data_IF_968898572071
#
_entry.id   IF_968898572071
#
_cell.length_a   1.000
_cell.length_b   1.000
_cell.length_c   1.000
_cell.angle_alpha   90.00
_cell.angle_beta   90.00
_cell.angle_gamma   90.00
#
_symmetry.space_group_name_H-M   'P 1'
#
loop_
_entity.id
_entity.type
_entity.pdbx_description
1 polymer ?
#
# COMPACT_ATOMS: atom_id res chain seq x y z
N UNK A 1 21.78 -3.55 -6.27
CA UNK A 1 21.59 -4.02 -8.12
C UNK A 1 20.15 -3.00 -8.57
N UNK A 2 20.17 -1.93 -8.39
CA UNK A 2 18.85 -1.68 -8.99
C UNK A 2 18.39 -1.89 -10.07
N UNK A 3 17.10 -2.84 -10.05
CA UNK A 3 16.48 -3.16 -11.26
C UNK A 3 15.71 -2.07 -11.67
N UNK A 4 16.59 -0.89 -12.76
CA UNK A 4 15.58 0.01 -13.58
C UNK A 4 14.97 -0.86 -14.36
N UNK A 5 13.41 -0.75 -14.61
CA UNK A 5 12.93 -1.39 -15.41
C UNK A 5 12.88 -0.38 -16.51
N UNK A 6 12.52 -0.69 -17.62
CA UNK A 6 11.81 0.46 -18.95
C UNK A 6 10.93 1.17 -18.76
N UNK A 7 10.94 2.28 -18.81
CA UNK A 7 9.52 3.10 -18.66
C UNK A 7 8.94 2.08 -19.58
N UNK A 8 7.21 2.10 -19.17
CA UNK A 8 7.05 1.59 -20.19
C UNK A 8 6.34 0.08 -19.30
N UNK A 9 6.93 -0.43 -18.16
CA UNK A 9 6.70 -1.56 -17.88
C UNK A 9 5.34 -1.97 -16.72
N UNK A 10 4.16 -2.32 -16.24
CA UNK A 10 3.47 -2.36 -15.73
C UNK A 10 3.82 -3.27 -14.20
N UNK A 11 3.48 -2.30 -12.80
CA UNK A 11 4.54 -3.11 -12.23
C UNK A 11 3.26 -3.95 -10.68
N UNK A 12 3.51 -5.43 -10.63
CA UNK A 12 2.47 -5.81 -9.23
C UNK A 12 3.09 -5.41 -8.26
N UNK A 13 2.31 -4.96 -7.19
CA UNK A 13 2.87 -4.60 -5.88
C UNK A 13 2.14 -5.79 -4.63
N UNK A 14 2.14 -6.35 -3.70
CA UNK A 14 1.62 -7.02 -3.10
C UNK A 14 1.59 -6.36 -1.58
N UNK A 15 0.30 -6.22 -0.98
CA UNK A 15 0.93 -5.95 0.79
C UNK A 15 0.62 -7.31 1.29
N UNK A 16 1.69 -7.14 2.36
CA UNK A 16 2.22 -8.40 3.13
C UNK A 16 2.30 -8.14 4.30
N UNK A 17 1.71 -9.30 5.50
CA UNK A 17 1.69 -8.39 6.73
C UNK A 17 3.48 -9.40 7.35
N UNK A 18 3.98 -10.15 6.55
CA UNK A 18 4.73 -11.09 7.41
C UNK A 18 6.13 -11.19 6.33
N UNK A 19 7.28 -11.58 7.00
CA UNK A 19 8.58 -11.53 6.11
C UNK A 19 8.48 -13.32 5.40
N UNK A 20 7.87 -13.75 5.54
CA UNK A 20 6.80 -15.13 5.10
C UNK A 20 5.98 -14.62 4.02
N UNK A 21 4.97 -13.49 4.04
CA UNK A 21 4.64 -13.37 3.04
C UNK A 21 4.86 -12.34 1.70
N UNK A 22 6.00 -11.73 2.16
CA UNK A 22 7.31 -11.28 1.50
C UNK A 22 7.93 -11.84 0.48
N UNK A 23 8.78 -13.15 1.07
CA UNK A 23 8.73 -14.06 0.15
C UNK A 23 8.01 -14.67 -0.44
N UNK A 24 7.09 -14.74 -0.23
CA UNK A 24 5.94 -15.85 -1.33
C UNK A 24 5.44 -14.66 -2.05
N UNK A 25 5.39 -13.57 -1.93
CA UNK A 25 5.30 -12.29 -3.53
C UNK A 25 6.16 -12.62 -3.82
N UNK A 26 7.32 -12.35 -3.82
CA UNK A 26 8.97 -12.67 -4.55
C UNK A 26 8.63 -13.86 -5.49
N UNK A 27 8.51 -14.58 -4.81
CA UNK A 27 8.77 -16.11 -5.41
C UNK A 27 7.58 -16.80 -6.45
N UNK A 28 6.39 -15.56 -6.28
CA UNK A 28 5.28 -15.46 -7.70
C UNK A 28 5.31 -14.39 -8.20
N UNK A 29 6.51 -13.70 -8.26
CA UNK A 29 6.64 -12.41 -9.51
C UNK A 29 6.19 -10.64 -8.97
N UNK A 30 5.97 -10.76 -7.72
CA UNK A 30 5.52 -9.65 -7.44
C UNK A 30 6.67 -8.76 -7.40
N UNK A 31 6.88 -7.70 -7.96
CA UNK A 31 7.63 -6.92 -8.34
C UNK A 31 8.51 -6.52 -6.66
N UNK A 32 7.55 -5.55 -6.37
CA UNK A 32 7.49 -4.98 -4.39
C UNK A 32 6.54 -5.57 -4.12
N UNK A 33 6.36 -5.39 -2.48
CA UNK A 33 5.25 -5.41 -1.55
C UNK A 33 5.51 -4.44 -0.90
N UNK A 34 4.01 -4.28 -0.21
CA UNK A 34 3.41 -3.03 0.67
C UNK A 34 3.78 -3.37 1.93
N UNK A 35 4.44 -3.52 2.96
CA UNK A 35 4.27 -4.36 4.58
C UNK A 35 3.81 -2.85 5.38
N UNK A 36 2.77 -4.08 5.94
CA UNK A 36 1.92 -3.36 6.76
C UNK A 36 1.55 -4.53 7.82
N UNK A 37 0.83 -4.07 9.01
CA UNK A 37 0.31 -5.44 10.12
C UNK A 37 -1.13 -4.93 10.14
N UNK A 38 -1.86 -5.85 10.73
CA UNK A 38 -3.66 -5.22 10.61
C UNK A 38 -4.06 -4.95 9.52
N UNK A 39 -4.03 -5.85 9.21
CA UNK A 39 -4.48 -5.81 7.43
C UNK A 39 -5.97 -5.77 7.04
N UNK A 40 -6.92 -6.41 8.54
CA UNK A 40 -8.20 -6.91 8.70
C UNK A 40 -8.86 -5.02 9.01
N UNK A 41 -7.65 -4.23 9.53
CA UNK A 41 -8.47 -2.71 10.03
C UNK A 41 -7.75 -1.41 8.80
N UNK A 42 -7.53 -2.11 7.60
CA UNK A 42 -6.86 -1.51 6.03
C UNK A 42 -5.41 -1.31 6.39
N UNK A 43 -4.67 -1.92 7.48
CA UNK A 43 -3.26 -1.69 7.57
C UNK A 43 -2.67 -0.44 8.79
N UNK A 44 -1.61 -1.07 9.12
CA UNK A 44 -1.28 0.04 10.08
C UNK A 44 0.72 -0.28 10.34
N UNK A 45 1.22 0.24 10.73
CA UNK A 45 3.07 0.58 10.93
C UNK A 45 3.33 -0.74 11.01
N UNK A 46 3.95 -1.55 10.84
CA UNK A 46 4.64 -2.68 11.36
C UNK A 46 5.34 -2.11 12.26
N UNK A 47 6.29 -3.56 12.79
CA UNK A 47 7.15 -3.15 14.31
C UNK A 47 8.64 -3.33 13.38
N UNK A 48 9.75 -2.30 13.41
CA UNK A 48 10.78 -2.32 13.03
C UNK A 48 11.86 -4.03 12.66
N UNK A 49 11.11 -4.90 14.04
CA UNK A 49 11.70 -5.99 13.34
C UNK A 49 11.37 -6.66 12.35
N UNK A 50 9.73 -6.74 11.82
CA UNK A 50 9.01 -7.34 10.85
C UNK A 50 9.96 -6.50 9.60
N UNK A 51 9.84 -5.10 9.55
CA UNK A 51 10.44 -4.14 8.27
C UNK A 51 11.73 -5.08 8.16
N UNK A 52 13.16 -5.10 8.93
CA UNK A 52 14.33 -5.87 9.31
C UNK A 52 13.95 -7.28 8.46
N UNK A 53 13.16 -7.91 8.52
CA UNK A 53 12.84 -9.49 8.48
C UNK A 53 12.42 -9.43 6.76
N UNK A 54 11.52 -8.97 6.93
CA UNK A 54 10.67 -8.12 5.33
C UNK A 54 12.38 -7.51 4.11
N UNK A 55 12.66 -6.67 4.31
CA UNK A 55 14.27 -6.59 3.93
C UNK A 55 15.24 -7.46 3.33
N UNK A 56 15.15 -8.78 4.44
CA UNK A 56 16.06 -9.58 4.14
C UNK A 56 15.35 -10.75 3.30
N UNK A 57 14.54 -10.88 3.11
CA UNK A 57 13.30 -11.76 2.71
C UNK A 57 13.68 -11.46 1.20
N UNK A 58 14.05 -10.11 0.82
CA UNK A 58 14.83 -9.99 -1.09
C UNK A 58 13.64 -8.93 -2.15
N UNK A 59 12.39 -8.65 -1.96
CA UNK A 59 11.72 -7.49 -2.79
C UNK A 59 11.68 -6.56 -2.43
N UNK A 60 11.91 -5.33 -3.18
CA UNK A 60 11.85 -3.98 -2.66
C UNK A 60 10.79 -3.86 -1.49
N UNK A 61 11.27 -3.18 -0.46
CA UNK A 61 10.21 -3.32 0.86
C UNK A 61 9.52 -1.71 0.54
N UNK A 62 8.30 -1.66 0.64
CA UNK A 62 7.67 -0.18 0.84
C UNK A 62 6.78 -0.43 1.94
N UNK A 63 6.81 0.84 3.19
CA UNK A 63 6.43 0.29 4.36
C UNK A 63 5.43 1.37 4.62
N UNK A 64 4.35 1.06 5.13
CA UNK A 64 3.25 1.44 5.32
C UNK A 64 3.52 2.59 6.72
N UNK A 65 3.25 3.27 6.71
CA UNK A 65 2.79 4.20 7.98
C UNK A 65 1.82 4.97 7.97
N UNK A 66 1.43 4.38 9.45
CA UNK A 66 -0.21 4.78 9.57
C UNK A 66 -0.60 4.30 10.88
N UNK A 67 -0.41 5.30 11.95
CA UNK A 67 -0.15 5.13 13.42
C UNK A 67 -1.41 4.71 14.10
N UNK A 68 -2.67 5.09 13.88
CA UNK A 68 -3.96 4.19 14.46
C UNK A 68 -4.77 3.73 12.77
N UNK A 69 -5.99 3.02 13.20
CA UNK A 69 -7.23 3.11 12.46
C UNK A 69 -7.97 4.41 12.47
N UNK A 70 -9.28 4.06 11.65
CA UNK A 70 -10.16 5.03 11.09
C UNK A 70 -9.80 6.12 10.46
N UNK A 71 -10.19 7.20 10.66
CA UNK A 71 -9.54 8.37 9.62
C UNK A 71 -8.56 8.56 9.21
N UNK A 72 -7.95 9.55 8.57
CA UNK A 72 -6.83 10.37 7.98
C UNK A 72 -6.74 11.34 8.91
N UNK A 73 -7.14 11.90 9.23
CA UNK A 73 -7.16 13.21 10.21
C UNK A 73 -6.27 13.06 11.27
N UNK A 74 -5.13 13.91 11.19
CA UNK A 74 -4.25 13.95 12.31
C UNK A 74 -3.52 14.73 13.07
N UNK A 75 -3.75 14.31 14.46
CA UNK A 75 -2.73 15.70 15.27
C UNK A 75 -0.97 15.72 15.25
N UNK A 76 -0.70 16.85 15.79
CA UNK A 76 0.77 16.88 15.58
C UNK A 76 1.51 15.80 16.39
N UNK A 77 1.06 15.38 17.40
CA UNK A 77 1.66 13.80 18.24
C UNK A 77 1.55 12.82 17.11
N UNK A 78 0.70 12.83 16.65
CA UNK A 78 -0.23 11.71 16.01
C UNK A 78 1.12 11.77 14.52
N UNK A 79 1.63 12.88 13.98
CA UNK A 79 2.42 13.49 12.98
C UNK A 79 3.83 13.03 13.19
N UNK A 80 4.03 13.35 14.32
CA UNK A 80 5.46 13.15 15.35
C UNK A 80 5.93 11.79 15.00
N UNK A 81 4.99 11.07 15.44
CA UNK A 81 5.00 9.41 15.58
C UNK A 81 5.12 9.01 14.35
N UNK A 82 4.66 9.56 12.74
CA UNK A 82 4.38 9.13 11.87
C UNK A 82 5.85 9.23 11.50
N UNK A 83 6.21 10.55 11.60
CA UNK A 83 7.42 10.93 10.93
C UNK A 83 8.80 10.15 11.75
N UNK A 84 8.79 9.66 12.86
CA UNK A 84 9.70 8.75 13.90
C UNK A 84 9.57 7.14 12.82
N UNK A 85 8.35 7.24 12.67
CA UNK A 85 8.22 5.54 11.94
C UNK A 85 8.46 5.20 11.02
N UNK A 86 8.57 6.60 9.91
CA UNK A 86 9.23 6.96 8.90
C UNK A 86 10.71 6.58 8.71
N UNK A 87 11.21 7.68 9.90
CA UNK A 87 13.09 7.02 9.71
C UNK A 87 12.70 6.07 10.45
N UNK A 88 12.17 5.20 11.38
CA UNK A 88 12.88 4.13 11.55
C UNK A 88 12.60 2.94 10.52
N UNK A 89 11.81 2.93 9.40
CA UNK A 89 11.27 1.81 8.48
C UNK A 89 12.26 2.45 7.73
N UNK A 90 12.75 3.68 7.24
CA UNK A 90 13.78 3.76 6.14
C UNK A 90 15.39 2.84 6.63
N UNK A 91 15.69 3.57 7.77
CA UNK A 91 16.62 2.82 8.79
C UNK A 91 16.84 1.21 8.78
N UNK A 92 15.87 0.98 8.78
CA UNK A 92 15.53 -0.50 9.07
C UNK A 92 15.82 -1.44 7.51
N UNK A 93 16.18 -0.49 6.46
CA UNK A 93 16.54 -0.98 5.11
C UNK A 93 15.24 -0.62 4.20
N UNK A 94 14.06 -0.06 4.56
CA UNK A 94 12.77 0.10 3.63
C UNK A 94 13.45 0.75 2.30
N UNK A 95 12.93 0.32 1.08
CA UNK A 95 12.90 1.08 -0.09
C UNK A 95 12.08 2.30 -0.44
N UNK A 96 11.11 2.40 0.80
CA UNK A 96 10.06 3.23 0.65
C UNK A 96 9.10 3.73 1.56
N UNK A 97 8.40 4.59 1.76
CA UNK A 97 7.34 4.19 2.59
C UNK A 97 5.81 5.15 1.68
N UNK A 98 4.52 4.36 2.39
CA UNK A 98 3.35 5.02 2.36
C UNK A 98 2.75 5.19 3.00
N UNK A 99 2.51 6.67 3.04
CA UNK A 99 2.16 7.81 3.72
C UNK A 99 0.57 8.24 3.51
N UNK A 100 0.12 8.91 4.48
CA UNK A 100 -1.20 9.48 3.69
C UNK A 100 -1.99 10.62 4.90
N UNK A 101 -2.63 11.91 4.84
CA UNK A 101 -3.53 12.35 6.07
C UNK A 101 -3.99 13.71 4.69
N UNK A 102 -5.15 13.90 5.55
CA UNK A 102 -6.12 14.58 5.55
C UNK A 102 -6.63 15.26 6.29
N UNK A 103 -7.29 16.72 5.87
CA UNK A 103 -7.73 18.47 6.27
C UNK A 103 -9.11 17.49 6.92
N UNK A 104 -9.70 18.20 8.01
CA UNK A 104 -11.34 17.65 8.47
C UNK A 104 -12.17 18.01 7.32
N UNK A 105 -11.61 19.14 6.61
CA UNK A 105 -12.72 19.33 5.73
C UNK A 105 -12.51 18.53 4.22
N UNK A 106 -11.80 17.42 4.41
CA UNK A 106 -11.75 16.31 3.80
C UNK A 106 -10.56 16.67 2.66
N UNK A 107 -9.66 17.67 2.21
CA UNK A 107 -8.68 17.95 1.57
C UNK A 107 -7.78 17.04 2.16
N UNK A 108 -5.99 17.23 0.92
CA UNK A 108 -4.67 16.55 1.85
C UNK A 108 -4.65 17.16 2.38
N UNK A 109 -3.52 17.06 3.93
CA UNK A 109 -3.35 17.84 4.43
C UNK A 109 -1.61 17.76 4.02
N UNK A 110 -1.57 18.68 3.31
CA UNK A 110 0.16 19.02 2.72
C UNK A 110 1.24 19.79 3.43
N UNK A 111 0.37 20.16 4.73
CA UNK A 111 1.85 20.64 5.32
C UNK A 111 2.17 19.22 6.43
N UNK A 112 1.03 18.07 6.58
CA UNK A 112 1.91 17.05 7.34
C UNK A 112 2.36 15.83 6.47
N UNK A 113 1.90 16.00 4.92
CA UNK A 113 3.03 15.08 3.82
C UNK A 113 4.45 15.75 3.31
N UNK A 114 4.19 16.78 3.36
CA UNK A 114 5.38 17.71 3.01
C UNK A 114 6.44 17.44 4.18
N UNK A 115 5.81 17.43 5.54
CA UNK A 115 6.89 16.99 6.91
C UNK A 115 7.40 15.47 6.65
N UNK A 116 6.19 14.50 6.29
CA UNK A 116 6.83 12.94 6.26
C UNK A 116 7.97 12.88 5.06
N UNK A 117 7.61 13.45 4.22
CA UNK A 117 8.38 13.41 2.73
C UNK A 117 9.20 14.11 2.63
N UNK A 118 10.19 15.26 4.03
CA UNK A 118 11.47 16.08 3.90
C UNK A 118 11.76 14.91 4.84
N UNK A 119 11.25 13.98 6.02
CA UNK A 119 11.62 13.00 6.81
C UNK A 119 12.15 11.75 5.96
N UNK A 120 11.48 11.78 5.29
CA UNK A 120 11.82 10.25 4.09
C UNK A 120 13.13 10.59 3.31
N UNK A 121 13.37 11.91 2.72
CA UNK A 121 14.38 12.72 2.24
C UNK A 121 15.74 12.74 2.79
N UNK A 122 15.27 13.51 3.81
CA UNK A 122 16.68 13.53 4.74
C UNK A 122 17.42 12.14 5.87
N UNK A 123 16.84 11.30 5.33
CA UNK A 123 17.32 9.64 6.03
C UNK A 123 17.22 8.85 4.93
N UNK A 124 16.99 9.13 4.00
CA UNK A 124 17.25 8.84 2.64
C UNK A 124 17.31 9.46 1.25
N UNK A 125 18.24 9.82 0.79
CA UNK A 125 17.35 10.78 -0.72
C UNK A 125 16.87 9.66 -1.86
N UNK A 126 17.23 8.55 -1.64
CA UNK A 126 16.31 7.73 -2.68
C UNK A 126 14.96 7.22 -2.71
N UNK A 127 14.59 7.09 -0.94
CA UNK A 127 13.69 6.34 -0.79
C UNK A 127 12.28 7.27 -0.97
N UNK A 128 11.54 6.08 -1.83
CA UNK A 128 10.03 6.33 -2.37
C UNK A 128 8.87 7.21 -1.94
N UNK A 129 8.54 7.66 -1.64
CA UNK A 129 7.04 8.27 -0.72
C UNK A 129 5.59 7.83 -1.30
N UNK A 130 5.10 7.49 -1.63
CA UNK A 130 4.23 6.66 -1.76
C UNK A 130 2.36 7.28 -0.85
N UNK A 131 1.50 7.96 -1.70
CA UNK A 131 0.41 8.85 -1.21
C UNK A 131 -0.46 7.28 -1.33
N UNK A 132 -1.23 6.78 0.10
CA UNK A 132 -1.56 5.76 0.14
C UNK A 132 -3.26 6.19 -0.16
N UNK A 133 -4.61 4.81 0.30
CA UNK A 133 -5.69 5.25 0.08
C UNK A 133 -6.62 6.63 0.91
N UNK A 134 -5.84 7.16 1.74
CA UNK A 134 -6.57 8.18 2.04
C UNK A 134 -7.24 9.36 1.24
N UNK A 135 -6.52 9.03 0.00
CA UNK A 135 -6.96 10.14 -1.07
C UNK A 135 -8.26 9.41 -1.84
N UNK A 136 -8.77 8.01 -2.03
CA UNK A 136 -9.88 7.96 -1.73
C UNK A 136 -11.27 8.69 -1.04
N UNK A 137 -10.77 8.71 0.13
CA UNK A 137 -11.66 9.86 1.22
C UNK A 137 -11.54 11.27 1.10
N UNK A 138 -10.69 11.81 0.33
CA UNK A 138 -10.58 13.04 -0.20
C UNK A 138 -11.60 13.58 -1.21
N UNK A 139 -12.25 15.12 -0.34
CA UNK A 139 -13.90 15.81 -1.02
C UNK A 139 -13.23 15.51 -2.34
N UNK A 140 -12.31 15.65 -2.91
CA UNK A 140 -11.50 16.01 -4.69
C UNK A 140 -10.66 14.91 -4.92
N UNK A 141 -10.49 13.62 -4.89
CA UNK A 141 -9.94 12.74 -5.34
C UNK A 141 -8.87 13.09 -6.52
N UNK A 142 -9.24 13.46 -7.44
CA UNK A 142 -8.48 14.23 -8.71
C UNK A 142 -7.55 15.44 -8.39
N UNK A 143 -8.16 16.55 -7.86
CA UNK A 143 -7.23 17.47 -7.48
C UNK A 143 -6.33 16.85 -6.73
N UNK A 144 -6.64 15.95 -5.93
CA UNK A 144 -5.36 15.83 -4.34
C UNK A 144 -4.06 15.07 -5.37
N UNK A 145 -4.87 13.90 -6.39
CA UNK A 145 -3.88 13.23 -7.27
C UNK A 145 -2.44 14.44 -8.01
N UNK A 146 -3.70 15.25 -8.49
CA UNK A 146 -2.96 16.47 -8.90
C UNK A 146 -2.29 17.28 -8.26
N UNK A 147 -2.04 17.49 -7.02
CA UNK A 147 -1.11 18.10 -6.03
C UNK A 147 -0.17 17.42 -5.87
N UNK A 148 0.23 15.97 -5.88
CA UNK A 148 1.52 15.38 -5.78
C UNK A 148 2.84 15.58 -5.99
N UNK A 149 2.61 16.22 -7.22
CA UNK A 149 4.28 16.94 -7.74
C UNK A 149 4.47 17.59 -7.07
N UNK A 150 3.52 18.50 -6.55
CA UNK A 150 4.14 19.71 -5.65
C UNK A 150 5.02 19.58 -4.26
N UNK A 151 4.63 18.38 -3.81
CA UNK A 151 5.06 17.23 -2.72
C UNK A 151 6.23 16.29 -2.69
N UNK A 152 6.28 16.37 -3.76
CA UNK A 152 7.81 15.60 -4.15
C UNK A 152 7.56 13.54 -4.68
N UNK A 153 5.73 13.88 -4.11
CA UNK A 153 4.90 12.36 -4.30
C UNK A 153 4.91 11.83 -5.57
N UNK A 154 5.21 10.78 -6.01
CA UNK A 154 5.65 10.10 -7.15
C UNK A 154 4.70 9.20 -7.74
N UNK A 155 4.01 8.69 -6.45
CA UNK A 155 3.00 7.54 -6.67
C UNK A 155 1.91 7.65 -5.96
N UNK A 156 0.96 7.07 -6.42
CA UNK A 156 -0.35 6.95 -6.15
C UNK A 156 -1.09 5.92 -5.32
N UNK A 157 -1.42 5.45 -4.50
CA UNK A 157 -2.77 4.09 -4.49
C UNK A 157 -3.93 4.67 -3.92
N UNK A 158 -4.46 4.07 -5.05
CA UNK A 158 -6.10 4.18 -5.33
C UNK A 158 -7.01 3.66 -5.34
N UNK A 159 -8.34 3.38 -5.48
CA UNK A 159 -9.16 2.97 -6.30
C UNK A 159 -10.04 3.88 -6.57
N UNK A 160 -9.69 4.95 -6.77
CA UNK A 160 -10.86 5.72 -7.66
C UNK A 160 -11.73 6.46 -6.80
N UNK A 161 -11.51 6.72 -5.46
CA UNK A 161 -12.45 6.86 -4.26
C UNK A 161 -14.18 6.01 -4.50
N UNK A 162 -13.72 5.05 -4.91
CA UNK A 162 -15.19 3.21 -5.41
C UNK A 162 -14.78 2.36 -4.19
N UNK A 163 -15.73 1.60 -3.65
CA UNK A 163 -15.90 0.63 -2.75
C UNK A 163 -14.21 -0.42 -3.35
N UNK A 164 -14.37 -1.02 -4.86
CA UNK A 164 -13.07 -1.12 -5.36
C UNK A 164 -12.93 -0.51 -6.71
N UNK A 165 -11.31 -1.21 -7.11
CA UNK A 165 -10.93 -0.25 -8.06
C UNK A 165 -11.53 -0.20 -9.49
N UNK A 166 -12.11 -1.41 -9.64
CA UNK A 166 -12.70 -1.42 -10.85
C UNK A 166 -13.81 -0.75 -10.92
N UNK A 167 -14.71 -0.56 -10.00
CA UNK A 167 -15.81 0.26 -10.10
C UNK A 167 -15.03 2.12 -10.11
N UNK A 168 -13.90 2.09 -9.76
CA UNK A 168 -13.54 3.59 -10.08
C UNK A 168 -12.69 3.85 -11.06
N UNK A 169 -12.92 2.86 -12.32
CA UNK A 169 -11.88 2.69 -13.12
C UNK A 169 -12.12 4.50 -13.87
N UNK A 170 -12.95 5.02 -14.07
CA UNK A 170 -13.12 6.06 -14.53
C UNK A 170 -12.47 7.42 -14.02
N UNK A 171 -12.41 6.87 -13.07
CA UNK A 171 -11.89 8.20 -12.00
C UNK A 171 -10.39 7.82 -11.99
N UNK A 172 -9.95 6.45 -12.10
CA UNK A 172 -8.45 6.74 -12.32
C UNK A 172 -8.10 6.83 -13.70
N UNK A 173 -8.76 7.09 -14.77
CA UNK A 173 -8.19 7.71 -16.06
C UNK A 173 -8.27 9.13 -15.65
N UNK A 174 -9.23 9.63 -14.61
CA UNK A 174 -9.31 10.86 -14.87
C UNK A 174 -7.85 11.03 -13.85
N UNK A 175 -7.57 10.76 -12.59
CA UNK A 175 -6.59 10.71 -11.97
C UNK A 175 -5.16 10.53 -12.90
N UNK A 176 -4.80 9.40 -13.94
CA UNK A 176 -3.40 9.36 -14.60
C UNK A 176 -3.55 11.10 -15.62
N UNK A 177 -4.86 11.18 -16.02
CA UNK A 177 -4.57 12.57 -17.09
C UNK A 177 -4.53 13.61 -16.29
N UNK A 178 -4.96 14.00 -15.02
CA UNK A 178 -4.28 15.35 -14.23
C UNK A 178 -3.05 15.15 -13.43
N UNK A 179 -2.24 13.78 -13.51
CA UNK A 179 -0.86 14.42 -12.86
C UNK A 179 -0.34 13.64 -13.79
N UNK A 180 0.30 13.64 -15.09
CA UNK A 180 1.14 13.05 -15.72
C UNK A 180 2.17 12.82 -15.12
N UNK A 181 3.26 11.74 -15.09
CA UNK A 181 4.71 11.55 -14.25
C UNK A 181 4.24 10.57 -12.54
N UNK A 182 2.92 11.00 -12.24
CA UNK A 182 2.54 10.06 -10.51
C UNK A 182 2.03 8.54 -11.04
N UNK A 183 2.56 7.94 -10.57
CA UNK A 183 2.57 6.61 -11.08
C UNK A 183 0.97 6.35 -10.45
N UNK A 184 0.15 5.83 -11.03
CA UNK A 184 -1.32 5.73 -10.64
C UNK A 184 -1.98 4.01 -10.25
N UNK A 185 -1.00 3.83 -8.76
CA UNK A 185 -1.28 2.28 -8.59
C UNK A 185 -3.07 1.93 -8.67
N UNK A 186 -3.46 1.42 -9.15
CA UNK A 186 -4.37 0.48 -9.05
C UNK A 186 -5.09 -0.46 -7.64
N UNK A 187 -5.74 -0.09 -6.56
CA UNK A 187 -6.13 -0.88 -5.61
C UNK A 187 -6.93 -0.64 -4.85
N UNK A 188 -7.36 -1.70 -4.13
CA UNK A 188 -8.63 -1.99 -3.64
C UNK A 188 -9.67 -2.88 -4.17
N UNK A 189 -9.49 -4.35 -3.73
CA UNK A 189 -10.50 -5.32 -4.20
C UNK A 189 -10.13 -5.55 -5.20
N UNK A 190 -8.57 -5.48 -5.89
CA UNK A 190 -8.11 -6.38 -7.50
C UNK A 190 -7.81 -7.34 -7.47
N UNK A 191 -8.68 -7.87 -8.13
CA UNK A 191 -8.17 -9.38 -8.57
C UNK A 191 -7.59 -9.60 -10.19
N UNK A 192 -7.34 -10.53 -10.36
CA UNK A 192 -6.51 -10.76 -11.41
C UNK A 192 -6.88 -11.25 -12.71
N UNK A 193 -8.34 -11.19 -12.94
CA UNK A 193 -9.28 -10.76 -13.59
C UNK A 193 -9.42 -9.11 -14.03
N UNK A 194 -9.72 -8.51 -13.11
CA UNK A 194 -9.43 -7.19 -13.37
C UNK A 194 -8.26 -6.27 -14.34
N UNK A 195 -7.13 -6.77 -13.68
CA UNK A 195 -5.79 -6.52 -14.25
C UNK A 195 -5.93 -5.46 -15.59
N UNK A 196 -6.30 -5.99 -16.40
CA UNK A 196 -6.24 -6.19 -17.52
C UNK A 196 -7.23 -4.51 -18.01
N UNK A 197 -8.40 -4.48 -17.62
CA UNK A 197 -9.48 -3.28 -17.50
C UNK A 197 -9.00 -2.27 -16.72
N UNK A 198 -7.78 -2.31 -15.64
CA UNK A 198 -6.93 -1.18 -14.83
C UNK A 198 -6.44 -0.70 -15.44
N UNK A 199 -5.33 -1.22 -16.49
CA UNK A 199 -4.63 -0.94 -17.33
C UNK A 199 -4.75 -0.12 -18.35
N UNK A 200 -5.68 -0.36 -18.56
CA UNK A 200 -6.86 0.11 -19.96
C UNK A 200 -7.50 1.43 -19.29
N UNK A 201 -7.89 1.32 -18.06
CA UNK A 201 -7.96 2.96 -17.49
C UNK A 201 -6.96 3.76 -17.35
N UNK A 202 -5.90 3.02 -17.16
CA UNK A 202 -4.83 4.28 -16.84
C UNK A 202 -3.56 4.27 -15.91
N UNK A 203 -4.01 2.70 -15.34
CA UNK A 203 -2.97 2.50 -14.06
C UNK A 203 -1.74 2.51 -14.52
N UNK A 204 -0.66 2.28 -13.80
CA UNK A 204 0.35 2.21 -14.51
C UNK A 204 1.01 0.99 -13.39
N UNK A 205 0.35 0.49 -12.30
CA UNK A 205 0.70 -0.62 -11.53
C UNK A 205 -0.57 -0.66 -10.68
N UNK A 206 -0.34 -2.66 -10.32
CA UNK A 206 -1.55 -2.76 -9.77
C UNK A 206 -1.38 -3.27 -8.38
N UNK A 207 -2.44 -3.06 -7.16
CA UNK A 207 -1.81 -3.48 -5.83
C UNK A 207 -3.05 -4.67 -5.17
N UNK A 208 -2.80 -5.47 -4.68
CA UNK A 208 -2.91 -6.61 -4.25
C UNK A 208 -3.23 -7.23 -2.77
N UNK A 209 -4.00 -7.35 -2.17
CA UNK A 209 -3.39 -8.25 -0.44
C UNK A 209 -3.24 -9.83 -1.20
N UNK A 210 -3.62 -10.30 -1.75
CA UNK A 210 -3.61 -11.64 -2.26
C UNK A 210 -3.22 -12.47 -1.40
N UNK A 211 -4.57 -12.15 0.15
CA UNK A 211 -4.85 -13.08 1.06
C UNK A 211 -5.42 -13.77 1.24
N UNK A 212 -5.07 -14.54 2.24
CA UNK A 212 -5.88 -15.99 2.52
C UNK A 212 -6.18 -16.07 3.69
N UNK A 213 -7.39 -16.76 4.61
CA UNK A 213 -6.85 -16.86 5.90
C UNK A 213 -6.33 -18.38 6.54
N UNK A 214 -5.31 -18.27 7.25
CA UNK A 214 -4.16 -19.30 7.78
C UNK A 214 -5.00 -20.20 8.26
N UNK A 215 -4.80 -21.63 8.15
CA UNK A 215 -5.51 -22.93 9.18
C UNK A 215 -4.91 -22.56 10.30
N UNK A 216 -6.09 -22.72 11.22
CA UNK A 216 -5.83 -22.58 12.38
C UNK A 216 -5.01 -23.95 13.19
N UNK A 217 -3.62 -23.43 14.32
CA UNK A 217 -2.98 -24.24 14.87
C UNK A 217 -3.37 -24.83 15.68
N UNK A 218 -4.77 -24.30 16.32
CA UNK A 218 -5.01 -24.64 17.59
C UNK A 218 -6.07 -26.26 17.72
N UNK A 219 -5.45 -27.06 18.55
CA UNK A 219 -6.58 -28.06 18.43
C UNK A 219 -8.35 -27.81 19.54
N UNK A 220 -8.26 -27.60 20.24
CA UNK A 220 -9.32 -27.22 21.20
C UNK A 220 -9.09 -25.93 21.80
N UNK A 221 -10.40 -24.95 22.59
CA UNK A 221 -10.72 -23.93 23.31
C UNK A 221 -10.15 -22.60 22.71
N UNK A 222 -11.50 -22.05 22.54
CA UNK A 222 -11.36 -20.99 21.53
C UNK A 222 -12.08 -19.90 22.78
N UNK A 223 -11.70 -18.77 22.80
CA UNK A 223 -11.90 -17.98 23.47
C UNK A 223 -11.83 -16.31 22.79
N UNK A 224 -13.12 -15.18 22.29
CA UNK A 224 -12.65 -14.01 22.13
C UNK A 224 -11.26 -13.43 22.94
N UNK A 225 -10.59 -12.98 21.80
CA UNK A 225 -9.10 -11.73 22.34
C UNK A 225 -9.81 -10.43 21.38
N UNK A 226 -10.92 -10.24 21.96
CA UNK A 226 -11.21 -8.51 21.47
C UNK A 226 -12.83 -8.15 20.52
N UNK A 227 -13.07 -7.22 20.64
CA UNK A 227 -14.50 -6.46 20.11
C UNK A 227 -15.06 -7.25 18.63
N UNK A 228 -14.57 -7.84 18.13
CA UNK A 228 -14.78 -8.41 16.26
C UNK A 228 -15.34 -9.08 16.12
N UNK A 229 -14.57 -10.47 17.43
CA UNK A 229 -14.86 -12.29 16.31
C UNK A 229 -16.05 -12.80 17.33
N UNK A 230 -16.76 -13.23 16.52
CA UNK A 230 -17.79 -14.61 17.40
C UNK A 230 -17.21 -15.86 16.82
N UNK A 231 -16.29 -15.82 16.41
CA UNK A 231 -15.92 -17.61 15.99
C UNK A 231 -14.81 -17.75 15.65
N UNK A 232 -14.17 -18.86 16.15
CA UNK A 232 -12.93 -19.07 16.09
C UNK A 232 -12.19 -18.79 14.32
N UNK A 233 -12.95 -18.91 13.67
CA UNK A 233 -12.84 -18.11 11.94
C UNK A 233 -12.63 -17.04 11.99
N UNK A 234 -13.27 -16.25 12.52
CA UNK A 234 -12.96 -14.17 12.70
C UNK A 234 -11.73 -14.41 13.20
N UNK A 235 -11.05 -14.70 14.36
CA UNK A 235 -9.59 -15.07 14.91
C UNK A 235 -8.58 -15.55 13.86
N UNK A 236 -8.96 -15.77 12.88
CA UNK A 236 -8.10 -16.38 11.71
C UNK A 236 -7.20 -15.10 11.32
N UNK A 237 -5.96 -15.81 10.99
CA UNK A 237 -5.06 -14.58 10.52
C UNK A 237 -4.38 -14.35 9.11
N UNK A 238 -3.96 -13.38 8.33
CA UNK A 238 -4.07 -13.73 6.92
C UNK A 238 -2.51 -13.87 6.24
N UNK A 239 -2.48 -14.80 5.31
CA UNK A 239 -1.36 -14.95 4.95
C UNK A 239 -1.47 -14.47 3.51
N UNK A 240 -0.11 -14.64 2.77
CA UNK A 240 -0.29 -14.12 1.16
C UNK A 240 -0.50 -15.69 0.45
N UNK A 241 -1.16 -15.62 -0.25
CA UNK A 241 -1.59 -16.86 -1.38
C UNK A 241 -0.74 -16.60 -2.53
N UNK A 242 0.39 -17.52 -2.58
CA UNK A 242 1.41 -17.07 -3.83
C UNK A 242 0.38 -17.49 -4.71
N UNK A 243 -0.77 -18.59 -5.10
CA UNK A 243 -1.67 -18.86 -6.27
C UNK A 243 -2.15 -17.62 -7.07
N UNK A 244 -2.39 -16.84 -5.90
CA UNK A 244 -3.05 -15.69 -6.27
C UNK A 244 -1.88 -14.48 -6.71
N UNK A 245 -1.51 -14.37 -6.02
CA UNK A 245 0.21 -13.47 -6.82
C UNK A 245 0.87 -13.83 -7.89
N UNK A 246 0.80 -15.50 -8.48
CA UNK A 246 1.21 -16.02 -10.10
C UNK A 246 0.57 -15.52 -10.95
N UNK A 247 -1.58 -15.95 -10.61
CA UNK A 247 -2.48 -15.44 -11.19
C UNK A 247 -1.93 -13.79 -11.57
N UNK A 248 -1.88 -12.79 -10.78
CA UNK A 248 -2.16 -11.94 -10.82
C UNK A 248 -0.83 -11.13 -11.94
N UNK A 249 0.25 -11.60 -11.72
CA UNK A 249 1.98 -11.80 -12.73
C UNK A 249 1.16 -11.82 -13.84
N UNK A 250 0.75 -13.38 -14.21
CA UNK A 250 0.42 -13.75 -15.29
C UNK A 250 -0.57 -12.71 -16.19
N UNK A 251 -1.69 -11.87 -15.31
CA UNK A 251 -2.50 -11.59 -16.31
C UNK A 251 -1.79 -9.87 -16.63
N UNK A 252 -1.14 -9.61 -15.61
CA UNK A 252 -0.25 -8.59 -15.97
C UNK A 252 1.20 -8.67 -17.13
N UNK A 253 1.26 -9.50 -17.39
CA UNK A 253 2.21 -10.17 -18.30
C UNK A 253 1.63 -10.11 -19.37
N UNK A 254 0.22 -10.63 -19.57
CA UNK A 254 -0.52 -10.80 -20.99
C UNK A 254 -0.98 -9.76 -21.49
N UNK A 255 -1.29 -8.44 -20.54
CA UNK A 255 -1.58 -7.16 -21.02
C UNK A 255 0.02 -5.83 -21.32
N UNK A 256 1.04 -6.54 -21.17
CA UNK A 256 1.99 -5.50 -21.57
C UNK A 256 2.49 -5.98 -23.00
#
# INVERSE_FOLDING_TARGET
>A
MSTDRPSGTSSLEIAVVSPAGARTARENGADRVELCTGLELGGLTPSTATVEAAVESGPPVHVLVRCRPGDFVYDGEEIALMAAEVRAALRAGADGVVVGALTPDGALDTHALAELVAVARDTDPAAQVTLHRAVDQASDPVAAVAALPGLGITRVLTSGGAPTAIEGAAALTAMAAAAPGVDVAAGGGVRPGDIPALLAAGADSVHLSAKSRATPRRAAGWVPLGAGGTSAEDDAHFVTDGTVVAAARRALDTTA
#
